data_IF_324135008611
#
_entry.id   IF_324135008611
#
_cell.length_a   1.000
_cell.length_b   1.000
_cell.length_c   1.000
_cell.angle_alpha   90.00
_cell.angle_beta   90.00
_cell.angle_gamma   90.00
#
_symmetry.space_group_name_H-M   'P 1'
#
loop_
_entity.id
_entity.type
_entity.pdbx_description
1 polymer ?
#
# COMPACT_ATOMS: atom_id res chain seq x y z
N UNK A 1 -3.55 -5.21 -14.02
CA UNK A 1 -5.31 -5.10 -13.05
C UNK A 1 -5.42 -3.85 -12.23
N UNK A 2 -4.42 -3.03 -11.47
CA UNK A 2 -4.43 -1.95 -10.89
C UNK A 2 -4.61 -0.55 -12.05
N UNK A 3 -3.93 -0.51 -12.78
CA UNK A 3 -3.92 0.54 -13.94
C UNK A 3 -5.29 0.08 -15.07
N UNK A 4 -5.86 -1.22 -15.07
CA UNK A 4 -7.12 -1.51 -15.74
C UNK A 4 -8.26 -0.67 -15.34
N UNK A 5 -8.17 -1.21 -13.55
CA UNK A 5 -9.16 -0.38 -12.78
C UNK A 5 -9.00 1.28 -12.98
N UNK A 6 -8.22 1.95 -12.72
CA UNK A 6 -7.88 2.94 -12.93
C UNK A 6 -8.71 3.59 -14.11
N UNK A 7 -8.08 3.36 -15.26
CA UNK A 7 -8.31 3.03 -16.48
C UNK A 7 -10.56 3.18 -16.47
N UNK A 8 -10.94 2.17 -16.20
CA UNK A 8 -12.53 1.78 -16.05
C UNK A 8 -12.94 2.92 -15.12
N UNK A 9 -12.27 3.44 -14.19
CA UNK A 9 -12.86 4.30 -13.33
C UNK A 9 -12.30 5.70 -13.50
N UNK A 10 -12.38 6.16 -14.55
CA UNK A 10 -12.08 7.17 -15.18
C UNK A 10 -12.08 8.50 -14.68
N UNK A 11 -13.14 9.13 -13.68
CA UNK A 11 -13.81 9.81 -13.77
C UNK A 11 -13.51 10.11 -12.13
N UNK A 12 -13.21 9.07 -11.56
CA UNK A 12 -12.82 8.69 -10.12
C UNK A 12 -11.31 9.43 -9.91
N UNK A 13 -9.94 8.83 -10.51
CA UNK A 13 -8.69 9.08 -10.85
C UNK A 13 -8.26 9.83 -11.62
N UNK A 14 -8.74 9.76 -12.30
CA UNK A 14 -8.44 11.40 -13.71
C UNK A 14 -7.91 12.87 -12.07
N UNK A 15 -8.42 13.14 -11.57
CA UNK A 15 -8.38 14.30 -10.75
C UNK A 15 -7.48 14.19 -9.66
N UNK A 16 -6.69 13.29 -9.98
CA UNK A 16 -5.67 13.33 -9.11
C UNK A 16 -3.94 12.58 -9.74
N UNK A 17 -4.21 12.95 -11.18
CA UNK A 17 -3.13 12.93 -11.78
C UNK A 17 -2.47 14.33 -12.28
N UNK A 18 -1.74 14.65 -12.44
CA UNK A 18 -0.65 15.85 -12.22
C UNK A 18 -1.46 16.87 -13.58
N UNK A 19 -1.67 17.66 -13.43
CA UNK A 19 -2.81 18.59 -14.61
C UNK A 19 -1.98 18.97 -16.25
N UNK A 20 -0.84 18.36 -16.03
CA UNK A 20 -0.02 18.36 -17.44
C UNK A 20 0.44 17.25 -17.92
N UNK A 21 -0.22 16.22 -17.73
CA UNK A 21 -0.19 14.84 -18.15
C UNK A 21 -1.57 14.25 -18.19
N UNK A 22 -1.74 14.38 -19.48
CA UNK A 22 -2.87 13.27 -20.14
C UNK A 22 -3.08 11.76 -19.79
N UNK A 23 -4.88 11.49 -18.79
CA UNK A 23 -4.93 10.63 -18.09
C UNK A 23 -4.88 9.43 -18.90
N UNK A 24 -4.40 9.39 -20.45
CA UNK A 24 -4.25 8.36 -21.43
C UNK A 24 -2.45 8.06 -21.45
N UNK A 25 -1.87 9.05 -21.28
CA UNK A 25 -0.61 8.80 -21.06
C UNK A 25 0.26 8.71 -19.92
N UNK A 26 -0.72 8.75 -18.61
CA UNK A 26 -0.35 8.33 -17.77
C UNK A 26 -0.77 6.93 -17.29
N UNK A 27 -1.52 6.66 -18.18
CA UNK A 27 -2.06 5.05 -17.76
C UNK A 27 -0.82 4.06 -18.59
N UNK A 28 -0.43 4.67 -20.00
CA UNK A 28 0.49 3.86 -20.73
C UNK A 28 2.00 4.06 -19.79
N UNK A 29 2.21 4.93 -19.09
CA UNK A 29 3.13 5.23 -18.58
C UNK A 29 3.66 4.04 -16.74
N UNK A 30 2.25 4.04 -16.28
CA UNK A 30 1.97 2.78 -15.50
C UNK A 30 1.96 1.91 -15.86
N UNK A 31 1.62 1.44 -17.39
CA UNK A 31 1.82 -0.01 -17.85
C UNK A 31 2.88 -0.55 -17.67
N UNK A 32 4.13 0.51 -18.00
CA UNK A 32 5.81 0.13 -17.56
C UNK A 32 6.33 -0.47 -16.66
N UNK A 33 7.07 -1.57 -16.91
CA UNK A 33 7.73 -2.09 -15.72
C UNK A 33 8.67 -0.84 -15.61
N UNK A 34 8.97 -0.89 -13.75
CA UNK A 34 9.73 -0.39 -13.04
C UNK A 34 8.80 1.37 -12.92
N UNK A 35 7.77 1.94 -13.47
CA UNK A 35 7.41 2.77 -13.38
C UNK A 35 6.94 2.76 -11.68
N UNK A 36 7.57 4.09 -10.96
CA UNK A 36 6.91 4.21 -9.56
C UNK A 36 5.41 4.44 -9.17
N UNK A 37 5.15 3.71 -8.67
CA UNK A 37 3.16 4.16 -8.13
C UNK A 37 3.26 4.90 -7.02
N UNK A 38 2.27 5.50 -6.69
CA UNK A 38 1.82 6.46 -5.91
C UNK A 38 0.95 6.09 -5.15
N UNK A 39 0.38 7.04 -4.02
CA UNK A 39 -0.84 6.99 -3.31
C UNK A 39 -2.31 6.55 -3.80
N UNK A 40 -2.49 7.18 -5.27
CA UNK A 40 -3.25 6.97 -5.84
C UNK A 40 -3.30 5.30 -6.31
N UNK A 41 -2.56 4.84 -6.79
CA UNK A 41 -1.93 3.19 -7.29
C UNK A 41 -2.31 2.60 -6.02
N UNK A 42 -2.23 2.81 -4.78
CA UNK A 42 -2.43 2.11 -3.56
C UNK A 42 -3.80 2.48 -3.42
N UNK A 43 -4.98 3.26 -3.47
CA UNK A 43 -6.04 3.39 -3.42
C UNK A 43 -7.01 2.52 -4.04
N UNK A 44 -6.59 2.55 -5.75
CA UNK A 44 -6.81 1.62 -6.52
C UNK A 44 -6.20 -0.01 -6.42
N UNK A 45 -5.41 -0.21 -5.87
CA UNK A 45 -4.59 -1.56 -5.26
C UNK A 45 -5.78 -2.06 -3.98
N UNK A 46 -6.37 -0.87 -3.37
CA UNK A 46 -6.71 -1.75 -1.87
C UNK A 46 -8.47 -2.00 -2.51
N UNK A 47 -8.96 -1.35 -3.46
CA UNK A 47 -10.18 -1.67 -4.37
C UNK A 47 -10.15 -3.21 -4.90
N UNK A 48 -9.21 -3.07 -5.87
CA UNK A 48 -9.50 -4.38 -6.71
C UNK A 48 -9.18 -5.16 -5.73
N UNK A 49 -8.27 -5.24 -4.58
CA UNK A 49 -7.58 -6.42 -3.69
C UNK A 49 -8.51 -6.62 -2.27
N UNK A 50 -9.54 -6.15 -2.23
CA UNK A 50 -10.47 -5.82 -1.19
C UNK A 50 -10.00 -6.48 -0.25
N UNK A 51 -8.77 -5.02 -0.25
CA UNK A 51 -7.64 -4.97 1.28
C UNK A 51 -7.20 -3.95 1.66
N UNK A 52 -8.13 -3.69 2.76
CA UNK A 52 -7.52 -2.10 3.56
C UNK A 52 -5.52 -1.84 3.25
N UNK A 53 -5.00 -1.17 3.21
CA UNK A 53 -4.17 -0.70 3.69
C UNK A 53 -3.15 0.11 4.62
N UNK A 54 -2.85 -0.36 5.63
CA UNK A 54 -2.18 0.30 6.43
C UNK A 54 -0.81 1.00 6.21
N UNK A 55 0.07 1.98 6.09
CA UNK A 55 1.21 2.68 5.88
C UNK A 55 1.83 3.61 6.59
N UNK A 56 2.91 2.71 7.34
CA UNK A 56 3.65 2.75 8.67
C UNK A 56 4.69 3.94 8.33
N UNK A 57 5.07 5.08 9.10
CA UNK A 57 6.00 6.03 9.01
C UNK A 57 7.12 6.28 9.82
N UNK A 58 8.05 6.74 9.69
CA UNK A 58 9.45 6.52 10.80
C UNK A 58 8.72 7.82 11.59
N UNK A 59 8.89 7.75 12.97
CA UNK A 59 8.52 8.52 13.69
C UNK A 59 7.09 9.56 13.54
N UNK A 60 6.16 8.85 12.81
CA UNK A 60 4.92 9.81 12.32
C UNK A 60 3.75 8.73 12.72
N UNK A 61 2.44 9.16 12.42
CA UNK A 61 1.28 8.50 12.21
C UNK A 61 0.79 7.86 11.04
N UNK A 62 0.80 6.55 11.53
CA UNK A 62 0.40 5.71 10.25
C UNK A 62 -0.76 6.01 9.94
N UNK A 63 -0.80 6.05 8.42
CA UNK A 63 -1.76 6.62 6.99
C UNK A 63 -2.77 4.99 7.24
N UNK A 64 -3.81 5.28 6.80
CA UNK A 64 -4.74 4.30 6.05
C UNK A 64 -5.94 4.38 5.67
N UNK A 65 -5.71 3.30 4.33
CA UNK A 65 -6.30 3.63 3.19
C UNK A 65 -7.79 2.16 3.47
N UNK A 66 -8.46 2.97 3.95
CA UNK A 66 -9.81 2.10 4.68
C UNK A 66 -10.89 2.11 3.47
N UNK A 67 -11.34 1.18 2.67
CA UNK A 67 -12.67 1.15 2.14
C UNK A 67 -13.48 -0.37 2.16
N UNK A 68 -12.90 -1.05 3.46
CA UNK A 68 -13.57 -2.11 3.72
C UNK A 68 -13.72 -1.79 5.82
N UNK A 69 -15.00 -1.99 6.09
CA UNK A 69 -15.26 -1.87 7.66
C UNK A 69 -16.01 -3.33 8.11
N UNK A 70 -15.87 -4.24 7.54
CA UNK A 70 -16.01 -5.58 8.21
C UNK A 70 -15.19 -6.41 8.76
N UNK A 71 -15.74 -6.64 9.55
CA UNK A 71 -14.81 -7.53 11.03
C UNK A 71 -13.41 -8.45 10.23
N UNK A 72 -13.50 -9.36 9.06
CA UNK A 72 -12.74 -9.88 8.38
C UNK A 72 -12.15 -9.20 7.23
N UNK A 73 -11.90 -7.88 7.22
CA UNK A 73 -11.25 -7.15 5.93
C UNK A 73 -10.28 -7.18 6.33
N UNK A 74 -8.89 -7.44 5.55
CA UNK A 74 -7.73 -8.35 4.99
C UNK A 74 -7.21 -6.63 5.01
N UNK A 75 -6.07 -6.52 5.62
CA UNK A 75 -5.06 -5.54 5.87
C UNK A 75 -3.82 -5.65 5.49
N UNK A 76 -3.38 -5.22 4.85
CA UNK A 76 -1.89 -4.96 3.73
C UNK A 76 -1.12 -3.75 4.62
N UNK A 77 0.23 -4.64 4.93
CA UNK A 77 1.00 -3.70 5.66
C UNK A 77 2.05 -2.85 4.78
N UNK A 78 2.20 -1.97 4.85
CA UNK A 78 3.77 -1.08 3.77
C UNK A 78 4.67 -0.27 5.41
N UNK A 79 5.64 0.11 4.91
CA UNK A 79 6.05 1.06 5.09
C UNK A 79 7.01 1.95 4.45
N UNK A 80 6.63 3.38 4.43
CA UNK A 80 7.04 4.20 3.83
C UNK A 80 8.11 4.94 4.10
N UNK A 81 9.14 5.42 3.02
CA UNK A 81 10.50 5.74 3.38
C UNK A 81 11.10 7.08 2.71
N UNK A 82 11.63 7.33 3.08
CA UNK A 82 12.92 8.31 2.29
C UNK A 82 11.66 9.50 0.74
N UNK A 83 10.84 9.75 1.15
CA UNK A 83 9.80 10.58 0.16
C UNK A 83 9.21 9.95 -1.43
N UNK A 84 9.71 8.87 -1.02
CA UNK A 84 9.03 8.24 -2.10
C UNK A 84 9.36 6.38 -2.62
N UNK A 85 9.31 5.49 -1.47
CA UNK A 85 9.75 4.25 -1.35
C UNK A 85 8.93 3.36 -0.13
N UNK A 86 8.16 2.48 -0.90
CA UNK A 86 7.22 1.81 0.00
C UNK A 86 7.99 0.10 0.32
N UNK A 87 7.83 -0.19 1.15
CA UNK A 87 8.31 -1.70 1.45
C UNK A 87 7.11 -2.47 1.51
N UNK A 88 6.93 -3.60 1.96
CA UNK A 88 6.43 -4.63 2.64
C UNK A 88 6.58 -5.01 3.90
N UNK A 89 5.87 -4.84 4.99
CA UNK A 89 5.77 -5.46 6.14
C UNK A 89 5.06 -6.74 6.43
N UNK A 90 6.07 -7.61 7.10
CA UNK A 90 5.27 -8.57 7.59
C UNK A 90 5.69 -8.77 9.54
N UNK A 91 4.81 -9.95 9.87
CA UNK A 91 5.68 -10.19 11.14
C UNK A 91 6.66 -10.86 11.29
N UNK A 92 8.02 -10.70 12.30
CA UNK A 92 9.09 -11.30 12.40
C UNK A 92 9.27 -12.56 12.23
N UNK A 93 7.80 -12.99 12.47
CA UNK A 93 7.53 -14.65 13.52
C UNK A 93 6.74 -15.24 11.78
N UNK A 94 6.65 -14.46 10.95
CA UNK A 94 6.16 -14.58 9.32
C UNK A 94 7.23 -15.78 8.45
N UNK A 95 6.95 -17.01 8.46
CA UNK A 95 7.60 -18.10 6.98
C UNK A 95 8.34 -17.17 5.93
N UNK A 96 7.52 -16.07 5.62
CA UNK A 96 7.62 -15.39 4.31
C UNK A 96 7.21 -16.34 3.31
N UNK A 97 6.68 -17.53 3.39
CA UNK A 97 5.80 -18.37 2.26
C UNK A 97 4.67 -18.22 1.93
N UNK A 98 4.59 -17.53 0.87
CA UNK A 98 2.81 -17.29 0.89
C UNK A 98 2.64 -15.98 1.47
N UNK A 99 0.77 -16.12 1.43
CA UNK A 99 0.40 -14.59 2.26
C UNK A 99 1.26 -14.12 3.80
N UNK A 100 0.88 -13.26 3.81
CA UNK A 100 1.26 -12.36 4.88
C UNK A 100 0.65 -12.70 6.33
N UNK A 101 0.81 -13.17 7.25
CA UNK A 101 0.58 -13.55 8.46
C UNK A 101 -0.57 -12.41 8.65
N UNK A 102 -1.55 -12.25 9.60
CA UNK A 102 -2.35 -10.90 9.82
C UNK A 102 -1.80 -10.28 11.16
N UNK A 103 -1.12 -9.07 10.81
CA UNK A 103 -0.20 -8.34 11.72
C UNK A 103 -1.73 -7.45 12.87
N UNK A 104 -1.58 -8.05 14.14
CA UNK A 104 -2.89 -7.20 14.77
C UNK A 104 -1.92 -6.48 15.48
N UNK A 105 -2.83 -4.78 15.28
CA UNK A 105 -2.76 -3.57 16.10
C UNK A 105 -2.81 -3.51 17.08
N UNK A 106 -2.15 -3.64 18.02
CA UNK A 106 -2.94 -3.35 19.23
C UNK A 106 -3.25 -1.66 19.64
N UNK A 107 -4.09 -1.33 19.64
CA UNK A 107 -4.29 0.37 19.79
C UNK A 107 -3.74 0.27 21.58
N UNK A 108 -2.85 0.44 21.85
CA UNK A 108 -2.04 0.95 23.22
C UNK A 108 -2.85 2.34 23.58
N UNK A 109 -3.59 2.49 24.49
CA UNK A 109 -3.98 3.72 24.93
C UNK A 109 -3.28 3.96 26.49
N UNK A 110 -2.39 4.61 26.01
CA UNK A 110 -1.45 5.25 26.90
C UNK A 110 -0.89 6.24 26.42
N UNK A 111 -0.89 7.11 28.13
CA UNK A 111 0.17 8.31 28.16
C UNK A 111 1.90 7.85 27.73
N UNK A 112 2.14 8.67 26.82
CA UNK A 112 3.64 9.26 26.46
C UNK A 112 4.50 7.87 27.07
N UNK A 113 5.23 7.01 26.04
CA UNK A 113 5.99 5.86 25.68
C UNK A 113 6.53 5.45 24.41
N UNK A 114 8.10 6.24 24.70
CA UNK A 114 9.17 6.31 23.52
C UNK A 114 8.77 5.12 22.58
N UNK A 115 8.89 4.88 21.06
CA UNK A 115 9.07 4.08 20.51
C UNK A 115 10.35 3.77 20.41
N UNK A 116 10.51 2.32 21.37
CA UNK A 116 11.88 1.35 21.47
C UNK A 116 11.56 -0.07 21.27
N UNK A 117 10.40 -0.25 20.73
CA UNK A 117 10.38 -1.66 20.78
C UNK A 117 9.54 -2.26 19.50
N UNK A 118 10.29 -3.17 18.49
CA UNK A 118 10.95 -4.42 17.75
C UNK A 118 9.76 -4.20 16.59
N UNK A 119 10.30 -4.84 15.47
CA UNK A 119 9.95 -5.49 14.53
C UNK A 119 9.44 -4.08 13.25
N UNK A 120 10.41 -4.52 12.16
CA UNK A 120 10.02 -4.72 11.02
C UNK A 120 11.26 -4.74 9.86
N UNK A 121 11.64 -5.76 9.46
CA UNK A 121 12.74 -5.78 7.92
C UNK A 121 12.38 -5.46 6.92
N UNK A 122 12.84 -5.13 6.00
CA UNK A 122 12.92 -4.48 4.47
C UNK A 122 13.29 -5.27 3.52
N UNK A 123 12.00 -5.32 2.70
CA UNK A 123 12.20 -6.32 1.19
C UNK A 123 11.66 -5.40 0.34
N UNK A 124 12.82 -5.38 -1.11
CA UNK A 124 12.74 -4.94 -1.98
C UNK A 124 11.43 -4.73 -2.97
N UNK A 125 10.97 -3.61 -3.46
CA UNK A 125 9.23 -3.34 -3.27
C UNK A 125 9.66 -3.97 -5.73
N UNK A 126 10.13 -4.64 -5.83
CA UNK A 126 10.64 -4.57 -7.13
C UNK A 126 9.62 -5.43 -7.92
N UNK A 127 8.76 -6.71 -6.68
CA UNK A 127 8.19 -7.80 -6.77
C UNK A 127 6.65 -7.70 -6.29
N UNK A 128 6.19 -6.23 -5.72
CA UNK A 128 5.23 -6.14 -4.97
C UNK A 128 4.12 -6.43 -6.40
N UNK A 129 3.88 -6.04 -7.38
CA UNK A 129 3.01 -5.71 -8.54
C UNK A 129 3.24 -7.33 -8.66
N UNK A 130 3.96 -8.01 -9.00
CA UNK A 130 4.33 -9.78 -9.79
C UNK A 130 3.62 -10.62 -8.72
N UNK A 131 3.36 -10.30 -7.47
CA UNK A 131 2.75 -11.01 -6.78
C UNK A 131 0.80 -10.22 -6.84
N UNK A 132 0.50 -10.04 -7.53
CA UNK A 132 -1.01 -9.45 -7.63
C UNK A 132 -1.10 -9.75 -9.20
N UNK A 133 -0.47 -10.48 -10.17
CA UNK A 133 -0.56 -11.21 -11.11
C UNK A 133 -0.67 -12.87 -11.38
N UNK A 134 -2.06 -12.85 -10.61
CA UNK A 134 -3.11 -13.92 -10.26
C UNK A 134 -3.66 -14.29 -11.64
#
# INVERSE_FOLDING_TARGET
MVVQYIVKNRETFEPFIEDDVPFDEYCQSMETDGTWAGHMELQAASLVTHSNICIHRHMSPRWYIRNFDYHEARMIHLSYHDGEHYNGVRLKEDSCIGSARPIIIKVFIITLFSFRDRLFYYYNFVNFFESFKM
#
